data_IF_810837516255
#
_entry.id   IF_810837516255
#
_cell.length_a   1.000
_cell.length_b   1.000
_cell.length_c   1.000
_cell.angle_alpha   90.00
_cell.angle_beta   90.00
_cell.angle_gamma   90.00
#
_symmetry.space_group_name_H-M   'P 1'
#
loop_
_entity.id
_entity.type
_entity.pdbx_description
1 polymer ?
#
# COMPACT_ATOMS: atom_id res chain seq x y z
N UNK A 1 3.62 38.89 -0.12
CA UNK A 1 4.22 37.80 0.27
C UNK A 1 3.97 36.77 -0.52
N UNK A 2 4.67 36.07 -0.52
CA UNK A 2 4.98 35.12 -1.34
C UNK A 2 4.35 33.69 -1.36
N UNK A 3 3.20 33.82 -1.74
CA UNK A 3 2.17 32.22 -1.80
C UNK A 3 3.60 30.99 -2.00
N UNK A 4 3.58 30.86 -0.85
CA UNK A 4 4.46 28.77 -0.85
C UNK A 4 3.42 28.28 -1.72
N UNK A 5 4.26 27.86 -3.08
CA UNK A 5 3.48 27.11 -4.06
C UNK A 5 3.09 25.43 -3.08
N UNK A 6 2.24 24.61 -3.60
CA UNK A 6 2.00 23.58 -3.28
C UNK A 6 2.90 22.39 -4.25
N UNK A 7 3.75 21.88 -3.28
CA UNK A 7 4.35 20.83 -3.81
C UNK A 7 3.80 19.55 -3.68
N UNK A 8 4.25 18.90 -4.99
CA UNK A 8 3.84 17.37 -5.33
C UNK A 8 4.92 16.23 -4.68
N UNK A 9 3.86 15.41 -3.81
CA UNK A 9 5.35 14.36 -3.00
C UNK A 9 4.89 13.02 -3.69
N UNK A 10 5.79 11.96 -3.84
CA UNK A 10 5.07 10.66 -3.80
C UNK A 10 6.07 9.60 -3.25
N UNK A 11 5.57 8.83 -2.88
CA UNK A 11 5.83 8.05 -1.88
C UNK A 11 5.30 6.42 -2.01
N UNK A 12 6.19 5.49 -2.01
CA UNK A 12 5.44 3.87 -2.08
C UNK A 12 6.74 3.17 -0.92
N UNK A 13 6.03 1.97 -0.70
CA UNK A 13 6.86 1.39 0.42
C UNK A 13 6.24 -0.58 -0.36
N UNK A 14 7.40 -1.03 0.18
CA UNK A 14 6.64 -2.69 -0.85
C UNK A 14 6.45 -3.50 1.21
N UNK A 15 6.09 -4.27 0.88
CA UNK A 15 5.80 -5.60 1.83
C UNK A 15 5.77 -6.80 1.74
N UNK A 16 6.50 -7.86 2.21
CA UNK A 16 6.36 -9.32 1.94
C UNK A 16 4.97 -9.73 2.73
N UNK A 17 4.22 -10.12 2.18
CA UNK A 17 2.67 -10.98 2.85
C UNK A 17 3.45 -12.15 3.41
N UNK A 18 3.72 -12.74 4.50
CA UNK A 18 4.17 -13.71 4.95
C UNK A 18 2.80 -15.10 5.70
N UNK A 19 3.41 -16.29 4.84
CA UNK A 19 2.63 -17.49 6.03
C UNK A 19 3.13 -18.18 6.27
N UNK A 20 3.23 -18.10 7.92
CA UNK A 20 3.83 -18.86 8.79
C UNK A 20 5.38 -18.81 8.57
N UNK A 21 5.31 -17.47 8.60
CA UNK A 21 7.10 -17.22 8.47
C UNK A 21 7.51 -17.17 6.98
N UNK A 22 6.85 -18.13 5.93
CA UNK A 22 7.38 -17.96 4.50
C UNK A 22 6.88 -16.71 3.67
N UNK A 23 7.94 -16.07 3.17
CA UNK A 23 7.45 -14.82 2.25
C UNK A 23 7.08 -15.80 0.93
N UNK A 24 5.69 -14.70 0.68
CA UNK A 24 4.58 -15.67 -0.42
C UNK A 24 4.63 -14.32 -1.61
N UNK A 25 4.32 -13.18 -1.00
CA UNK A 25 4.11 -12.25 -2.55
C UNK A 25 4.84 -11.49 -1.95
N UNK A 26 5.68 -10.53 -2.84
CA UNK A 26 5.84 -9.24 -2.01
C UNK A 26 4.36 -7.60 -3.41
N UNK A 27 4.52 -7.12 -2.53
CA UNK A 27 3.17 -5.89 -2.73
C UNK A 27 4.23 -4.55 -2.39
N UNK A 28 3.89 -3.81 -3.59
CA UNK A 28 3.89 -2.39 -3.60
C UNK A 28 2.81 -1.60 -3.00
N UNK A 29 2.68 -0.73 -2.48
CA UNK A 29 1.68 0.65 -2.28
C UNK A 29 2.75 1.57 -2.35
N UNK A 30 1.41 2.59 -3.21
CA UNK A 30 2.11 3.92 -3.75
C UNK A 30 1.52 5.20 -3.61
N UNK A 31 1.66 6.35 -3.36
CA UNK A 31 0.57 7.30 -3.16
C UNK A 31 1.31 8.59 -3.69
N UNK A 32 0.38 9.52 -3.89
CA UNK A 32 0.88 10.71 -4.32
C UNK A 32 0.14 11.94 -3.74
N UNK A 33 0.52 12.99 -3.32
CA UNK A 33 -0.28 14.12 -2.56
C UNK A 33 0.32 15.34 -2.84
N UNK A 34 -0.37 16.54 -2.56
CA UNK A 34 0.01 18.04 -2.87
C UNK A 34 0.31 18.10 -0.75
N UNK A 35 1.40 19.14 -0.59
CA UNK A 35 1.56 19.27 0.91
C UNK A 35 1.94 21.13 0.05
N UNK A 36 1.61 21.77 0.93
CA UNK A 36 1.43 23.43 1.14
C UNK A 36 1.85 23.83 3.11
N UNK A 37 2.98 24.67 2.98
CA UNK A 37 3.41 24.88 4.17
C UNK A 37 3.51 23.96 5.58
N UNK A 38 3.70 22.62 4.82
CA UNK A 38 4.21 21.65 6.02
C UNK A 38 3.24 21.10 6.30
N UNK A 39 2.01 21.14 5.43
CA UNK A 39 0.85 20.60 5.46
C UNK A 39 0.27 19.93 4.52
N UNK A 40 -0.52 18.88 4.75
CA UNK A 40 -1.20 17.67 3.58
C UNK A 40 -2.14 18.58 3.01
N UNK A 41 -2.43 18.92 1.41
CA UNK A 41 -4.12 19.73 1.30
C UNK A 41 -4.52 18.55 0.24
N UNK A 42 -3.97 18.06 -0.19
CA UNK A 42 -4.89 16.75 -0.83
C UNK A 42 -4.05 15.34 -1.21
N UNK A 43 -4.73 13.92 -1.47
CA UNK A 43 -4.12 12.95 -1.84
C UNK A 43 -4.82 13.20 -3.73
N UNK A 44 -3.65 13.14 -4.79
CA UNK A 44 -3.65 13.46 -5.81
C UNK A 44 -4.34 11.98 -6.64
N UNK A 45 -3.41 10.96 -6.00
CA UNK A 45 -3.31 9.22 -6.32
C UNK A 45 -2.98 8.27 -5.77
N UNK A 46 -3.16 7.49 -6.03
CA UNK A 46 -2.87 5.71 -4.79
C UNK A 46 -2.81 4.95 -5.58
N UNK A 47 -2.02 3.81 -6.07
CA UNK A 47 -2.12 2.34 -5.80
C UNK A 47 -1.51 1.44 -5.14
N UNK A 48 -1.66 0.30 -6.07
CA UNK A 48 -1.00 -0.98 -5.69
C UNK A 48 -0.68 -1.97 -6.44
N UNK A 49 0.17 -2.84 -6.59
CA UNK A 49 0.97 -3.95 -7.55
C UNK A 49 1.69 -4.69 -6.43
N UNK A 50 0.99 -6.29 -7.54
CA UNK A 50 1.77 -7.50 -6.80
C UNK A 50 3.36 -6.94 -7.57
N UNK A 51 4.49 -6.94 -6.88
CA UNK A 51 6.01 -6.77 -7.38
C UNK A 51 6.73 -8.40 -7.62
N UNK A 52 6.34 -9.01 -6.79
CA UNK A 52 6.90 -10.34 -6.67
C UNK A 52 6.33 -11.30 -5.70
N UNK A 53 5.75 -12.59 -7.13
CA UNK A 53 4.79 -13.56 -6.23
C UNK A 53 6.21 -15.12 -6.65
N UNK A 54 5.84 -15.62 -5.03
CA UNK A 54 6.92 -16.72 -5.31
C UNK A 54 5.69 -17.98 -5.70
N UNK A 55 4.49 -18.01 -5.60
CA UNK A 55 3.61 -18.84 -5.30
C UNK A 55 3.34 -18.82 -6.78
N UNK A 56 3.40 -20.50 -7.10
CA UNK A 56 3.48 -21.10 -8.39
C UNK A 56 1.79 -21.38 -8.06
N UNK A 57 1.04 -21.01 -9.45
CA UNK A 57 -0.57 -21.63 -9.34
C UNK A 57 -1.32 -20.86 -8.72
N UNK A 58 -1.21 -19.51 -8.27
CA UNK A 58 -1.92 -19.20 -7.40
C UNK A 58 -2.49 -17.46 -7.62
N UNK A 59 -4.20 -16.76 -7.59
CA UNK A 59 -4.18 -16.16 -7.42
C UNK A 59 -4.03 -14.92 -6.57
N UNK A 60 -3.36 -13.68 -7.09
CA UNK A 60 -3.06 -12.73 -6.07
C UNK A 60 -3.58 -11.23 -6.65
N UNK A 61 -4.91 -11.29 -5.61
CA UNK A 61 -5.70 -9.88 -6.47
C UNK A 61 -5.23 -8.91 -5.13
N UNK A 62 -4.57 -7.87 -5.53
CA UNK A 62 -4.46 -6.63 -4.98
C UNK A 62 -5.32 -5.51 -5.54
N UNK A 63 -5.96 -4.81 -4.50
CA UNK A 63 -6.87 -3.53 -4.84
C UNK A 63 -6.80 -2.35 -4.01
N UNK A 64 -7.20 -1.54 -4.99
CA UNK A 64 -7.21 0.35 -3.67
C UNK A 64 -8.36 -0.16 -2.77
N UNK A 65 -8.32 0.44 -1.35
CA UNK A 65 -8.86 -0.01 -0.50
C UNK A 65 -9.69 1.66 -0.04
N UNK A 66 -8.72 2.46 0.51
CA UNK A 66 -8.67 3.74 1.00
C UNK A 66 -7.75 4.60 1.16
N UNK A 67 -7.87 5.60 0.97
CA UNK A 67 -7.24 6.64 1.64
C UNK A 67 -7.76 7.85 2.31
N UNK A 68 -6.91 8.05 3.28
CA UNK A 68 -7.53 9.47 4.14
C UNK A 68 -5.96 10.47 3.96
N UNK A 69 -6.02 11.55 4.32
CA UNK A 69 -5.13 12.24 4.91
C UNK A 69 -5.49 13.20 5.98
N UNK A 70 -4.79 13.55 6.83
CA UNK A 70 -4.77 14.77 7.71
C UNK A 70 -3.72 15.96 7.47
N UNK A 71 -3.92 16.84 8.34
CA UNK A 71 -2.55 17.84 7.93
C UNK A 71 -1.32 17.79 7.59
N UNK A 72 -0.79 16.49 8.55
CA UNK A 72 -0.17 16.05 8.92
C UNK A 72 0.67 14.94 8.27
N UNK A 73 -0.68 13.95 8.00
CA UNK A 73 0.04 12.52 7.41
C UNK A 73 -0.97 12.28 6.34
N UNK A 74 -0.60 11.30 5.74
CA UNK A 74 -1.24 10.71 3.97
C UNK A 74 -0.98 9.31 4.79
N UNK A 75 -1.98 8.66 4.53
CA UNK A 75 -2.81 7.09 4.79
C UNK A 75 -3.32 6.16 3.29
N UNK A 76 -2.42 5.76 2.79
CA UNK A 76 -2.59 4.43 2.08
C UNK A 76 -2.98 3.07 2.07
N UNK A 77 -3.99 2.74 1.77
CA UNK A 77 -4.80 1.17 2.18
C UNK A 77 -5.16 0.46 0.84
N UNK A 78 -4.86 -0.75 0.87
CA UNK A 78 -4.41 -1.54 -0.33
C UNK A 78 -4.91 -2.81 0.55
N UNK A 79 -5.50 -3.42 -0.28
CA UNK A 79 -6.22 -4.75 0.10
C UNK A 79 -5.79 -6.29 -0.86
N UNK A 80 -4.56 -7.11 -0.25
CA UNK A 80 -4.36 -7.74 -0.44
C UNK A 80 -4.88 -9.20 -0.53
N UNK A 81 -5.39 -9.89 -1.52
CA UNK A 81 -5.84 -11.38 -0.65
C UNK A 81 -5.15 -11.91 -1.92
N UNK A 82 -4.42 -13.20 -1.29
CA UNK A 82 -3.89 -14.54 -1.83
C UNK A 82 -4.95 -15.85 -2.04
N UNK A 83 -5.29 -15.81 -2.56
CA UNK A 83 -5.93 -17.32 -2.57
C UNK A 83 -4.95 -18.78 -3.13
N UNK A 84 -5.38 -19.68 -2.04
CA UNK A 84 -4.50 -20.85 -2.55
C UNK A 84 -4.67 -22.41 -2.17
N UNK A 85 -4.03 -23.03 -3.19
CA UNK A 85 -4.83 -24.69 -2.53
C UNK A 85 -4.15 -25.87 -3.43
N UNK A 86 -3.85 -26.78 -2.70
CA UNK A 86 -2.80 -28.00 -3.21
C UNK A 86 -3.49 -28.36 -4.72
N UNK A 87 -4.72 -28.24 -4.88
CA UNK A 87 -5.99 -28.96 -5.95
C UNK A 87 -6.78 -27.74 -6.01
N UNK A 88 -7.17 -27.28 -7.58
CA UNK A 88 -8.20 -26.67 -7.56
C UNK A 88 -9.22 -27.36 -7.45
N UNK A 89 -10.07 -26.82 -6.14
CA UNK A 89 -11.43 -27.15 -5.76
C UNK A 89 -11.63 -27.52 -4.71
N UNK A 90 -10.34 -28.37 -4.30
CA UNK A 90 -10.11 -29.13 -2.55
C UNK A 90 -9.04 -28.18 -2.26
N UNK A 91 -9.30 -28.13 -0.78
CA UNK A 91 -8.19 -27.12 0.28
C UNK A 91 -7.63 -25.79 -0.39
N UNK A 92 -8.95 -24.97 -0.83
CA UNK A 92 -8.37 -23.20 -0.92
C UNK A 92 -8.58 -22.59 -0.13
N UNK A 93 -7.28 -22.35 0.72
CA UNK A 93 -7.11 -21.23 1.88
C UNK A 93 -7.23 -20.32 1.34
N UNK A 94 -8.11 -19.07 1.44
CA UNK A 94 -8.15 -17.67 1.17
C UNK A 94 -7.32 -17.04 1.88
N UNK A 95 -6.20 -16.06 2.15
CA UNK A 95 -5.54 -15.52 3.10
C UNK A 95 -5.94 -13.61 2.93
N UNK A 96 -6.26 -12.71 3.42
CA UNK A 96 -6.76 -11.09 3.58
C UNK A 96 -5.76 -10.44 4.32
N UNK A 97 -5.41 -9.37 4.03
CA UNK A 97 -4.17 -8.42 4.93
C UNK A 97 -4.75 -7.26 4.15
N UNK A 98 -4.37 -5.97 5.03
CA UNK A 98 -4.22 -4.64 3.87
C UNK A 98 -2.68 -4.66 4.57
N UNK A 99 -1.87 -4.06 3.38
CA UNK A 99 -0.68 -3.50 3.16
C UNK A 99 -0.81 -1.58 3.48
N UNK A 100 -0.78 -1.03 4.22
CA UNK A 100 -1.07 0.23 4.64
C UNK A 100 0.20 0.97 4.74
N UNK A 101 0.25 1.85 4.02
CA UNK A 101 1.45 3.26 3.74
C UNK A 101 0.94 4.46 4.56
N UNK A 102 1.67 4.94 5.31
CA UNK A 102 1.85 6.19 5.75
C UNK A 102 2.95 7.46 5.78
N UNK A 103 2.53 8.83 4.89
CA UNK A 103 3.72 9.24 5.04
C UNK A 103 3.08 10.43 6.03
N UNK A 104 4.59 11.36 6.24
CA UNK A 104 4.29 13.15 6.29
C UNK A 104 4.22 13.76 5.09
N UNK A 105 3.58 14.95 5.91
CA UNK A 105 4.08 15.92 4.86
C UNK A 105 5.29 16.77 4.08
N UNK A 106 6.42 15.94 4.51
CA UNK A 106 8.00 16.61 4.23
C UNK A 106 7.93 15.14 3.02
N UNK A 107 7.10 14.45 2.81
CA UNK A 107 6.92 13.47 1.70
C UNK A 107 8.00 11.87 2.38
N UNK A 108 8.07 12.02 3.53
CA UNK A 108 8.61 10.66 4.64
C UNK A 108 8.22 9.74 4.72
N UNK A 109 8.20 8.53 4.49
CA UNK A 109 7.69 7.55 5.01
C UNK A 109 7.31 6.97 6.54
N UNK A 110 6.27 6.98 7.24
CA UNK A 110 6.55 6.70 8.32
C UNK A 110 5.80 5.32 9.22
N UNK A 111 5.12 4.73 7.82
CA UNK A 111 4.62 3.45 8.29
C UNK A 111 4.61 2.72 7.47
N UNK A 112 5.30 1.55 7.06
CA UNK A 112 4.56 0.55 5.63
C UNK A 112 4.62 -0.89 6.48
N UNK A 113 3.41 -1.57 6.50
CA UNK A 113 3.14 -2.60 7.12
C UNK A 113 1.60 -2.57 6.92
N UNK A 114 1.59 -4.28 7.47
CA UNK A 114 0.16 -4.98 7.73
C UNK A 114 -0.84 -4.45 8.57
N UNK A 115 -1.63 -4.27 8.40
CA UNK A 115 -2.89 -3.92 9.50
C UNK A 115 -4.08 -4.73 9.41
#
# INVERSE_FOLDING_TARGET
MKTAAAVGRSVWGTQWFKFAGIKLTETKVWGKYSSNKGKITKITDYGCQVVKNLVLGKNVTVSKQSKAFTSSTATFKCKVRIERGAIKGMNWSTREGYHTLKANAGGKVTFNGWT
#
